data_IF_252990561251
#
_entry.id   IF_252990561251
#
_cell.length_a   1.000
_cell.length_b   1.000
_cell.length_c   1.000
_cell.angle_alpha   90.00
_cell.angle_beta   90.00
_cell.angle_gamma   90.00
#
_symmetry.space_group_name_H-M   'P 1'
#
loop_
_entity.id
_entity.type
_entity.pdbx_description
1 polymer ?
#
# COMPACT_ATOMS: atom_id res chain seq x y z
N UNK A 1 1.22 18.90 15.25
CA UNK A 1 0.73 18.59 14.30
C UNK A 1 1.64 18.54 13.42
N UNK A 2 2.45 18.99 12.88
CA UNK A 2 3.24 19.06 11.82
C UNK A 2 4.29 17.81 11.75
N UNK A 3 5.10 17.48 13.28
CA UNK A 3 5.70 16.68 13.25
C UNK A 3 4.55 15.05 12.95
N UNK A 4 3.48 14.85 13.23
CA UNK A 4 2.64 13.98 12.53
C UNK A 4 2.51 13.83 11.23
N UNK A 5 2.06 15.08 10.78
CA UNK A 5 2.04 15.03 9.38
C UNK A 5 3.23 14.56 8.30
N UNK A 6 4.46 14.99 8.79
CA UNK A 6 5.79 14.64 7.98
C UNK A 6 5.97 12.99 8.76
N UNK A 7 5.86 12.34 9.61
CA UNK A 7 6.14 11.17 9.99
C UNK A 7 4.79 10.00 9.30
N UNK A 8 3.34 10.30 9.00
CA UNK A 8 2.55 10.00 7.95
C UNK A 8 3.29 9.89 6.64
N UNK A 9 3.84 11.11 6.08
CA UNK A 9 3.91 11.02 4.35
C UNK A 9 5.50 10.27 4.85
N UNK A 10 6.40 10.30 5.59
CA UNK A 10 7.46 9.47 5.97
C UNK A 10 7.23 7.89 5.45
N UNK A 11 6.48 7.47 6.39
CA UNK A 11 5.75 5.85 6.32
C UNK A 11 5.19 5.51 5.45
N UNK A 12 4.15 6.63 4.35
CA UNK A 12 3.63 6.62 3.21
C UNK A 12 4.74 6.01 2.12
N UNK A 13 5.75 7.23 1.96
CA UNK A 13 6.57 7.05 1.36
C UNK A 13 7.56 6.01 1.42
N UNK A 14 7.80 5.17 2.49
CA UNK A 14 8.87 3.89 3.01
C UNK A 14 7.81 2.96 2.25
N UNK A 15 6.84 3.07 2.78
CA UNK A 15 5.90 1.68 2.72
C UNK A 15 5.53 1.60 0.88
N UNK A 16 5.59 2.67 0.04
CA UNK A 16 5.56 2.65 -1.63
C UNK A 16 6.82 2.00 -2.20
N UNK A 17 7.93 2.65 -1.29
CA UNK A 17 9.43 2.46 -2.05
C UNK A 17 9.66 0.88 -1.80
N UNK A 18 9.23 0.03 -0.78
CA UNK A 18 9.54 -0.95 -0.24
C UNK A 18 8.55 -1.96 -0.63
N UNK A 19 7.09 -1.61 -0.64
CA UNK A 19 6.50 -2.41 -2.21
C UNK A 19 6.55 -2.78 -3.30
N UNK A 20 6.82 -1.60 -3.88
CA UNK A 20 7.47 -1.89 -5.21
C UNK A 20 8.89 -2.48 -5.63
N UNK A 21 10.12 -1.89 -4.20
CA UNK A 21 11.11 -3.19 -4.38
C UNK A 21 10.91 -4.25 -4.21
N UNK A 22 10.10 -4.92 -3.31
CA UNK A 22 9.69 -6.46 -3.28
C UNK A 22 8.71 -7.25 -4.11
N UNK A 23 7.44 -6.30 -4.78
CA UNK A 23 6.60 -6.98 -5.63
C UNK A 23 6.51 -6.57 -6.96
N UNK A 24 7.23 -5.29 -6.86
CA UNK A 24 7.38 -4.57 -8.26
C UNK A 24 6.16 -4.80 -9.69
N UNK A 25 4.90 -4.57 -8.72
CA UNK A 25 3.90 -4.77 -9.09
C UNK A 25 2.98 -3.53 -9.41
N UNK A 26 3.73 -2.17 -9.23
CA UNK A 26 2.98 -1.10 -9.51
C UNK A 26 3.51 -0.30 -10.79
N UNK A 27 2.73 -0.23 -12.15
CA UNK A 27 3.43 0.30 -13.31
C UNK A 27 2.64 1.85 -13.17
N UNK A 28 3.70 2.72 -13.51
CA UNK A 28 2.89 4.11 -13.55
C UNK A 28 3.24 4.13 -15.70
N UNK A 29 3.42 4.07 -16.15
CA UNK A 29 3.86 3.85 -17.84
C UNK A 29 5.14 4.64 -17.81
N UNK A 30 4.75 5.70 -18.90
CA UNK A 30 6.21 6.45 -19.73
C UNK A 30 6.41 7.51 -19.01
N UNK A 31 5.28 7.86 -18.11
CA UNK A 31 6.33 9.56 -17.41
C UNK A 31 5.46 9.68 -15.98
N UNK A 32 6.38 8.40 -15.12
CA UNK A 32 6.04 8.16 -13.67
C UNK A 32 6.19 9.11 -12.78
N UNK A 33 6.76 10.39 -13.21
CA UNK A 33 7.00 11.04 -12.07
C UNK A 33 5.41 11.75 -11.15
N UNK A 34 4.82 12.37 -12.43
CA UNK A 34 3.34 12.67 -11.97
C UNK A 34 2.13 11.64 -11.13
N UNK A 35 2.81 10.63 -11.73
CA UNK A 35 1.50 9.62 -11.19
C UNK A 35 2.40 8.83 -9.61
N UNK A 36 3.42 8.92 -10.12
CA UNK A 36 4.18 8.58 -8.20
C UNK A 36 3.73 9.58 -6.92
N UNK A 37 3.98 10.85 -7.70
CA UNK A 37 3.30 11.71 -6.46
C UNK A 37 1.56 11.98 -6.08
N UNK A 38 1.13 11.47 -7.02
CA UNK A 38 -0.39 11.31 -7.03
C UNK A 38 -0.70 10.14 -6.19
N UNK A 39 -0.26 8.46 -6.28
CA UNK A 39 -0.43 7.65 -5.44
C UNK A 39 0.52 7.90 -4.38
N UNK A 40 1.21 8.44 -4.14
CA UNK A 40 1.97 8.95 -2.76
C UNK A 40 1.03 10.02 -1.83
N UNK A 41 0.49 10.88 -2.63
CA UNK A 41 -0.63 11.85 -2.15
C UNK A 41 -1.66 10.92 -1.88
N UNK A 42 -1.83 10.03 -2.32
CA UNK A 42 -3.73 9.42 -2.66
C UNK A 42 -3.52 8.34 -0.74
N UNK A 43 -2.12 7.40 -1.29
CA UNK A 43 -2.03 7.01 0.18
C UNK A 43 -1.30 7.47 1.11
N UNK A 44 -0.87 8.54 1.43
CA UNK A 44 -0.94 10.06 2.64
C UNK A 44 -2.39 10.21 3.12
N UNK A 45 -2.90 10.81 1.94
CA UNK A 45 -4.37 11.24 2.37
C UNK A 45 -4.91 10.17 3.22
N UNK A 46 -5.27 8.83 2.53
CA UNK A 46 -5.98 7.58 3.50
C UNK A 46 -5.04 6.87 4.69
N UNK A 47 -3.87 7.45 4.63
CA UNK A 47 -3.31 6.82 6.05
C UNK A 47 -3.82 8.29 6.87
N UNK A 48 -3.60 9.35 6.72
CA UNK A 48 -4.42 10.34 7.80
C UNK A 48 -5.30 10.63 8.26
N UNK A 49 -6.41 9.91 7.13
CA UNK A 49 -7.80 10.14 7.90
C UNK A 49 -8.44 8.94 8.09
N UNK A 50 -7.78 7.44 7.69
CA UNK A 50 -8.40 6.76 7.76
C UNK A 50 -9.05 6.51 9.44
N UNK A 51 -7.74 6.74 10.31
CA UNK A 51 -8.62 6.82 11.50
C UNK A 51 -9.21 7.45 12.43
N UNK A 52 -9.50 8.77 12.04
CA UNK A 52 -10.36 9.77 12.08
C UNK A 52 -12.16 8.99 11.16
N UNK A 53 -11.84 9.30 10.35
CA UNK A 53 -12.99 8.36 9.74
C UNK A 53 -13.84 7.15 10.59
N UNK A 54 -12.61 6.14 10.56
CA UNK A 54 -12.98 4.64 11.51
C UNK A 54 -13.53 5.38 12.86
N UNK A 55 -13.26 6.24 13.45
CA UNK A 55 -13.74 7.17 14.69
C UNK A 55 -15.07 7.42 14.87
N UNK A 56 -15.33 7.85 13.85
CA UNK A 56 -16.69 8.30 13.07
C UNK A 56 -18.04 7.47 13.31
N UNK A 57 -17.50 6.47 12.46
CA UNK A 57 -18.06 5.47 12.40
C UNK A 57 -17.94 4.29 13.45
N UNK A 58 -17.57 4.72 14.59
CA UNK A 58 -17.39 3.17 15.87
C UNK A 58 -16.51 2.45 15.54
N UNK A 59 -15.45 1.92 14.50
CA UNK A 59 -15.13 0.98 13.70
C UNK A 59 -13.70 0.73 15.00
N UNK A 60 -13.37 -0.55 14.75
CA UNK A 60 -11.76 -0.60 15.09
C UNK A 60 -10.86 0.31 14.94
N UNK A 61 -10.52 1.43 15.80
CA UNK A 61 -9.35 2.05 15.23
C UNK A 61 -7.40 1.40 15.68
N UNK A 62 -7.86 0.54 16.33
CA UNK A 62 -6.61 -0.70 16.90
C UNK A 62 -6.30 -2.12 16.54
N UNK A 63 -5.25 -2.43 16.84
CA UNK A 63 -4.88 -4.05 16.47
C UNK A 63 -4.99 -4.59 15.43
N UNK A 64 -5.26 -5.63 14.99
CA UNK A 64 -5.63 -6.90 13.77
C UNK A 64 -6.32 -6.19 13.20
N UNK A 65 -7.32 -6.04 13.84
CA UNK A 65 -8.93 -5.92 13.05
C UNK A 65 -8.78 -4.39 12.12
N UNK A 66 -8.17 -3.68 12.79
CA UNK A 66 -7.95 -2.25 12.50
C UNK A 66 -6.98 -2.57 11.20
N UNK A 67 -6.07 -3.36 10.88
CA UNK A 67 -5.45 -3.50 9.84
C UNK A 67 -5.83 -4.25 8.64
N UNK A 68 -6.67 -4.99 9.07
CA UNK A 68 -7.83 -5.56 7.98
C UNK A 68 -8.75 -4.47 7.34
N UNK A 69 -9.02 -3.59 7.88
CA UNK A 69 -9.98 -2.37 7.56
C UNK A 69 -8.83 -1.80 6.55
N UNK A 70 -7.78 -1.34 7.01
CA UNK A 70 -6.89 -0.57 6.36
C UNK A 70 -6.33 -1.29 5.05
N UNK A 71 -6.42 -2.68 5.36
CA UNK A 71 -6.04 -3.18 3.86
C UNK A 71 -7.33 -3.21 3.01
N UNK A 72 -8.23 -3.53 3.36
CA UNK A 72 -9.76 -3.38 2.73
C UNK A 72 -9.71 -1.62 1.77
N UNK A 73 -9.67 -0.66 2.87
CA UNK A 73 -9.62 0.82 2.30
C UNK A 73 -8.54 1.05 1.33
N UNK A 74 -7.47 0.26 1.67
CA UNK A 74 -6.12 -0.03 0.50
C UNK A 74 -6.61 0.09 -0.86
N UNK A 75 -7.08 -1.29 -0.99
CA UNK A 75 -7.27 -1.81 -2.34
C UNK A 75 -8.98 -0.85 -2.88
N UNK A 76 -9.45 -0.53 -2.20
CA UNK A 76 -10.58 0.52 -1.78
C UNK A 76 -9.96 1.55 -3.36
N UNK A 77 -9.25 2.14 -2.57
CA UNK A 77 -8.14 3.94 -3.00
C UNK A 77 -7.14 3.19 -4.36
N UNK A 78 -6.34 1.72 -4.11
CA UNK A 78 -5.95 1.87 -5.61
C UNK A 78 -6.76 1.29 -6.58
N UNK A 79 -8.13 0.96 -6.30
CA UNK A 79 -8.50 0.66 -7.46
C UNK A 79 -9.51 1.83 -8.17
N UNK A 80 -10.26 2.86 -7.57
CA UNK A 80 -10.24 4.25 -7.91
C UNK A 80 -9.30 5.18 -8.28
N UNK A 81 -7.85 4.52 -8.18
CA UNK A 81 -6.77 5.05 -8.46
C UNK A 81 -6.82 4.95 -9.73
N UNK A 82 -6.55 3.65 -10.10
CA UNK A 82 -6.33 2.93 -11.65
C UNK A 82 -7.69 2.99 -12.62
N UNK A 83 -8.96 3.54 -11.80
CA UNK A 83 -10.01 4.35 -12.73
C UNK A 83 -9.48 5.64 -13.48
N UNK A 84 -8.83 6.40 -12.34
CA UNK A 84 -8.33 8.14 -12.57
C UNK A 84 -7.00 8.26 -13.17
N UNK A 85 -6.14 7.44 -13.07
CA UNK A 85 -5.14 7.54 -13.40
C UNK A 85 -5.11 6.49 -14.71
N UNK A 86 -5.36 7.09 -15.97
CA UNK A 86 -5.41 5.66 -17.27
C UNK A 86 -3.72 5.02 -17.27
N UNK A 87 -2.77 5.48 -16.87
CA UNK A 87 -1.59 4.97 -16.93
C UNK A 87 -1.24 4.11 -15.58
N UNK A 88 -1.68 4.76 -14.66
CA UNK A 88 -1.48 3.61 -13.41
C UNK A 88 -2.32 2.05 -13.64
N UNK A 89 -1.19 0.77 -14.02
CA UNK A 89 -1.96 -0.30 -14.01
C UNK A 89 -0.95 -1.14 -12.56
N UNK A 90 -1.85 -2.01 -12.10
CA UNK A 90 -1.17 -2.65 -11.12
C UNK A 90 -0.88 -4.37 -12.02
N UNK A 91 0.34 -4.64 -12.01
CA UNK A 91 1.02 -6.32 -12.97
C UNK A 91 1.15 -7.05 -12.19
N UNK A 92 0.73 -7.88 -13.41
CA UNK A 92 0.82 -9.77 -12.88
C UNK A 92 2.16 -9.56 -12.01
N UNK A 93 2.27 -10.35 -10.78
CA UNK A 93 3.08 -10.63 -9.74
C UNK A 93 3.79 -11.72 -10.04
N UNK A 94 5.03 -11.67 -10.87
CA UNK A 94 6.13 -12.90 -11.02
C UNK A 94 6.45 -13.45 -9.90
N UNK A 95 6.48 -14.32 -9.43
CA UNK A 95 6.62 -15.47 -8.43
C UNK A 95 8.65 -15.84 -8.73
N UNK A 96 8.91 -15.63 -9.95
CA UNK A 96 10.27 -15.01 -9.87
C UNK A 96 11.05 -14.07 -8.85
N UNK A 97 10.52 -13.72 -8.56
CA UNK A 97 10.84 -12.31 -8.07
C UNK A 97 10.93 -12.24 -5.85
N UNK A 98 9.93 -13.60 -6.09
CA UNK A 98 9.51 -14.21 -4.58
C UNK A 98 11.17 -15.13 -4.55
N UNK A 99 11.60 -14.96 -4.11
CA UNK A 99 12.77 -15.85 -3.89
C UNK A 99 12.40 -16.31 -2.17
N UNK A 100 11.73 -17.54 -2.07
CA UNK A 100 12.17 -18.00 -1.07
C UNK A 100 13.41 -19.35 -1.04
N UNK A 101 14.35 -18.80 0.10
CA UNK A 101 15.36 -19.12 0.36
C UNK A 101 14.87 -21.14 0.58
N UNK A 102 15.03 -21.96 -0.83
CA UNK A 102 14.78 -23.64 -0.67
C UNK A 102 13.56 -23.73 -1.21
N UNK A 103 12.87 -23.17 -2.11
CA UNK A 103 11.83 -23.73 -2.71
C UNK A 103 12.02 -22.63 -4.12
N UNK A 104 11.82 -23.92 -5.13
CA UNK A 104 11.67 -23.44 -6.24
C UNK A 104 9.92 -23.46 -6.30
N UNK A 105 9.11 -22.04 -6.49
CA UNK A 105 8.34 -21.96 -6.73
C UNK A 105 7.91 -21.78 -7.97
N UNK A 106 7.20 -22.60 -8.88
CA UNK A 106 6.40 -22.71 -10.18
C UNK A 106 6.48 -21.29 -10.49
N UNK A 107 7.32 -20.54 -11.59
CA UNK A 107 7.39 -19.04 -12.13
C UNK A 107 5.48 -19.61 -12.70
N UNK A 108 4.32 -18.76 -12.02
CA UNK A 108 3.21 -18.95 -12.05
C UNK A 108 2.56 -17.39 -11.88
N UNK A 109 2.74 -16.35 -13.15
CA UNK A 109 2.40 -15.04 -13.06
C UNK A 109 1.15 -15.17 -12.20
N UNK A 110 0.68 -14.29 -10.85
CA UNK A 110 -0.24 -14.57 -9.95
C UNK A 110 -1.12 -13.35 -11.12
N UNK A 111 -2.30 -13.73 -11.15
CA UNK A 111 -3.54 -12.71 -11.87
C UNK A 111 -3.75 -11.09 -11.61
N UNK A 112 -3.54 -10.32 -12.29
CA UNK A 112 -3.12 -8.64 -11.93
C UNK A 112 -4.46 -8.31 -10.65
N UNK A 113 -5.82 -9.20 -10.49
CA UNK A 113 -6.45 -8.88 -9.26
C UNK A 113 -6.05 -9.61 -7.88
N UNK A 114 -5.02 -10.88 -8.10
CA UNK A 114 -4.64 -11.10 -6.92
C UNK A 114 -2.78 -10.13 -6.63
N UNK A 115 -2.81 -9.54 -7.46
CA UNK A 115 -1.56 -9.12 -7.37
C UNK A 115 -1.64 -7.61 -6.71
N UNK A 116 -3.11 -7.20 -7.28
CA UNK A 116 -3.08 -5.75 -6.63
C UNK A 116 -3.70 -6.34 -4.62
N UNK A 117 -4.43 -7.56 -4.64
CA UNK A 117 -4.95 -8.06 -2.72
C UNK A 117 -3.43 -7.88 -2.41
N UNK A 118 -2.30 -8.66 -3.06
CA UNK A 118 -1.37 -8.88 -2.15
C UNK A 118 -0.36 -7.17 -2.40
N UNK A 119 -0.67 -6.55 -3.16
CA UNK A 119 0.20 -5.37 -3.08
C UNK A 119 -0.59 -4.48 -1.89
N UNK A 120 -1.81 -4.39 -1.77
CA UNK A 120 -2.60 -3.39 -1.12
C UNK A 120 -2.15 -4.04 0.66
N UNK A 121 -2.21 -5.47 0.63
CA UNK A 121 -2.01 -6.12 1.79
C UNK A 121 -0.41 -5.53 2.63
N UNK A 122 0.46 -5.96 1.47
CA UNK A 122 1.98 -5.68 1.77
C UNK A 122 2.33 -4.04 2.11
N UNK A 123 1.56 -2.97 1.15
CA UNK A 123 1.67 -1.81 1.44
C UNK A 123 0.83 -1.35 2.94
N UNK A 124 -0.04 -1.80 3.72
CA UNK A 124 -0.89 -1.57 4.55
C UNK A 124 0.36 -2.43 5.88
N UNK A 125 0.63 -3.32 5.47
CA UNK A 125 1.04 -3.80 6.39
C UNK A 125 2.75 -3.28 6.93
N UNK A 126 3.55 -2.73 6.03
CA UNK A 126 4.96 -1.74 6.15
C UNK A 126 4.10 -0.72 6.66
N UNK A 127 3.04 0.07 6.34
CA UNK A 127 2.92 1.58 6.73
C UNK A 127 2.54 1.51 8.33
N UNK A 128 1.78 0.03 8.52
CA UNK A 128 1.07 0.15 9.98
C UNK A 128 2.66 -0.85 11.07
N UNK A 129 3.37 -1.46 10.41
CA UNK A 129 4.53 -1.91 11.10
C UNK A 129 5.53 -0.45 11.30
N UNK A 130 5.43 0.40 10.61
CA UNK A 130 5.94 1.69 11.23
C UNK A 130 5.67 2.69 12.15
N UNK A 131 4.00 2.79 11.86
CA UNK A 131 3.28 3.70 12.89
C UNK A 131 3.47 2.95 13.92
N UNK A 132 3.22 1.38 14.11
CA UNK A 132 3.63 0.71 15.38
C UNK A 132 4.72 1.07 16.11
N UNK A 133 5.52 0.55 15.34
CA UNK A 133 7.23 0.92 15.94
C UNK A 133 7.55 2.24 16.70
N UNK A 134 7.03 3.48 15.72
CA UNK A 134 7.13 4.69 16.10
C UNK A 134 5.96 5.14 17.39
N UNK A 135 4.68 4.18 17.47
CA UNK A 135 3.60 4.43 18.68
C UNK A 135 4.27 4.25 20.11
N UNK A 136 5.38 3.39 20.05
CA UNK A 136 6.19 3.27 21.53
C UNK A 136 7.34 4.41 21.82
N UNK A 137 6.88 5.41 21.73
CA UNK A 137 7.57 6.85 23.05
C UNK A 137 6.64 7.45 24.05
#
# INVERSE_FOLDING_TARGET
MLQNVLKVLTFSLISLVSTQMFLQTIDLGFSPFPEIILLLMTIFLLNMFIQPVLGIVSLPNTGLKFLFIHFLMTIIFLLILMQILGNFKIVELSTDNLLFVGSMIPSNNLSSSLSLVITSFVLSLIYRYFMWLSSKK
#
